data_IF_550122585731
#
_entry.id   IF_550122585731
#
_cell.length_a   1.000
_cell.length_b   1.000
_cell.length_c   1.000
_cell.angle_alpha   90.00
_cell.angle_beta   90.00
_cell.angle_gamma   90.00
#
_symmetry.space_group_name_H-M   'P 1'
#
loop_
_entity.id
_entity.type
_entity.pdbx_description
1 polymer ?
#
# COMPACT_ATOMS: atom_id res chain seq x y z
N UNK A 1 -3.82 -9.90 -27.17
CA UNK A 1 -2.92 -9.42 -25.58
C UNK A 1 -2.68 -10.48 -25.26
N UNK A 2 -1.54 -10.75 -24.69
CA UNK A 2 -0.81 -12.12 -24.28
C UNK A 2 -1.80 -12.11 -22.80
N UNK A 3 -1.52 -13.21 -22.48
CA UNK A 3 -2.01 -13.42 -20.86
C UNK A 3 -1.17 -13.23 -19.71
N UNK A 4 -1.21 -12.58 -18.82
CA UNK A 4 -0.20 -12.12 -17.61
C UNK A 4 -0.79 -13.22 -16.38
N UNK A 5 0.33 -13.81 -16.07
CA UNK A 5 0.29 -14.68 -15.12
C UNK A 5 0.72 -14.17 -14.14
N UNK A 6 0.61 -14.32 -12.62
CA UNK A 6 1.23 -14.00 -11.22
C UNK A 6 1.84 -15.59 -10.95
N UNK A 7 3.22 -16.02 -10.67
CA UNK A 7 3.80 -17.46 -10.27
C UNK A 7 3.48 -17.44 -9.08
N UNK A 8 3.96 -16.26 -8.08
CA UNK A 8 3.46 -16.07 -6.71
C UNK A 8 4.44 -14.60 -6.43
N UNK A 9 4.62 -15.06 -4.63
CA UNK A 9 5.42 -13.37 -4.61
C UNK A 9 5.63 -13.62 -2.84
N UNK A 10 6.48 -12.75 -2.01
CA UNK A 10 6.44 -12.70 -0.62
C UNK A 10 6.34 -11.60 -0.18
N UNK A 11 5.99 -11.22 1.19
CA UNK A 11 6.27 -10.35 1.97
C UNK A 11 7.02 -10.65 3.03
N UNK A 12 7.57 -9.27 3.80
CA UNK A 12 8.00 -9.22 4.81
C UNK A 12 7.01 -8.94 6.07
N UNK A 13 7.11 -9.49 7.10
CA UNK A 13 6.56 -9.00 8.24
C UNK A 13 6.29 -7.88 8.42
N UNK A 14 5.50 -7.10 8.89
CA UNK A 14 5.16 -5.58 8.98
C UNK A 14 5.49 -5.16 10.55
N UNK A 15 6.30 -3.88 9.97
CA UNK A 15 7.05 -3.18 11.31
C UNK A 15 6.51 -2.37 11.70
N UNK A 16 5.94 -1.83 12.98
CA UNK A 16 5.77 -0.80 13.59
C UNK A 16 6.45 0.28 13.43
N UNK A 17 6.11 1.59 13.14
CA UNK A 17 7.29 2.53 12.89
C UNK A 17 8.05 2.63 13.86
N UNK A 18 9.45 3.12 14.05
CA UNK A 18 10.38 2.98 15.37
C UNK A 18 10.23 1.71 15.86
N UNK A 19 10.00 0.77 15.91
CA UNK A 19 10.59 -0.41 16.12
C UNK A 19 11.11 -1.50 15.71
N UNK A 20 10.54 -2.47 15.50
CA UNK A 20 11.69 -3.74 14.79
C UNK A 20 12.97 -3.07 13.45
N UNK A 21 12.54 -2.41 12.79
CA UNK A 21 12.54 -2.27 11.62
C UNK A 21 12.69 -0.62 11.59
N UNK A 22 13.49 0.08 13.03
CA UNK A 22 13.69 1.74 12.98
C UNK A 22 15.35 1.58 12.25
N UNK A 23 16.03 1.14 12.42
CA UNK A 23 17.32 1.22 11.64
C UNK A 23 17.61 0.86 10.43
N UNK A 24 16.32 -0.02 9.87
CA UNK A 24 16.76 -0.61 8.78
C UNK A 24 15.86 0.66 7.09
N UNK A 25 17.02 0.84 6.41
CA UNK A 25 16.56 2.06 5.17
C UNK A 25 15.17 0.96 3.98
N UNK A 26 14.94 1.91 3.84
CA UNK A 26 13.56 1.14 2.84
C UNK A 26 14.22 0.10 1.79
N UNK A 27 15.32 0.68 0.96
CA UNK A 27 16.09 -0.22 -0.02
C UNK A 27 16.44 -1.36 0.68
N UNK A 28 17.34 -1.40 1.89
CA UNK A 28 17.82 -2.58 2.42
C UNK A 28 16.36 -3.45 2.89
N UNK A 29 15.56 -2.88 3.29
CA UNK A 29 13.98 -3.58 3.60
C UNK A 29 13.50 -4.88 2.25
N UNK A 30 13.51 -3.33 1.22
CA UNK A 30 13.19 -4.25 0.09
C UNK A 30 14.02 -5.52 -0.31
N UNK A 31 15.68 -4.64 -0.34
CA UNK A 31 16.41 -6.18 -1.07
C UNK A 31 16.11 -7.29 -0.39
N UNK A 32 16.57 -7.57 0.99
CA UNK A 32 16.44 -8.58 1.94
C UNK A 32 15.44 -9.67 1.43
N UNK A 33 13.70 -8.82 0.85
CA UNK A 33 12.98 -9.46 0.82
C UNK A 33 12.88 -9.97 -0.94
N UNK A 34 13.31 -9.35 -1.42
CA UNK A 34 13.25 -9.53 -3.07
C UNK A 34 14.65 -10.74 -3.41
N UNK A 35 15.84 -10.46 -2.56
CA UNK A 35 16.91 -11.56 -2.34
C UNK A 35 16.10 -13.26 -2.38
N UNK A 36 15.14 -13.15 -1.21
CA UNK A 36 14.32 -14.10 -0.66
C UNK A 36 13.30 -14.73 -1.71
N UNK A 37 12.61 -14.16 -2.47
CA UNK A 37 11.83 -13.95 -3.47
C UNK A 37 12.42 -14.73 -5.10
N UNK A 38 13.52 -14.23 -5.18
CA UNK A 38 14.52 -14.46 -6.14
C UNK A 38 15.29 -15.98 -6.35
N UNK A 39 15.48 -16.45 -4.68
CA UNK A 39 16.22 -17.62 -4.43
C UNK A 39 15.01 -18.66 -4.07
N UNK A 40 13.63 -18.38 -3.93
CA UNK A 40 12.73 -19.28 -4.14
C UNK A 40 12.36 -19.70 -5.24
N UNK A 41 12.02 -18.67 -6.15
CA UNK A 41 11.36 -19.25 -7.59
C UNK A 41 12.46 -19.22 -8.28
N UNK A 42 13.62 -18.86 -8.40
CA UNK A 42 14.72 -19.09 -9.43
C UNK A 42 14.33 -18.67 -10.73
N UNK A 43 13.96 -17.55 -10.98
CA UNK A 43 13.82 -16.86 -12.16
C UNK A 43 15.17 -17.46 -13.12
N UNK A 44 14.83 -17.65 -14.21
CA UNK A 44 15.91 -17.72 -15.45
C UNK A 44 16.50 -16.37 -15.70
N UNK A 45 15.40 -15.42 -16.02
CA UNK A 45 15.94 -14.33 -17.02
C UNK A 45 14.49 -12.88 -15.72
N UNK A 46 14.81 -12.14 -15.41
CA UNK A 46 14.29 -10.95 -15.05
C UNK A 46 14.81 -10.02 -15.89
N UNK A 47 13.02 -9.70 -16.56
CA UNK A 47 13.19 -8.45 -17.60
C UNK A 47 13.45 -6.87 -16.97
N UNK A 48 12.56 -6.71 -15.70
CA UNK A 48 11.99 -5.61 -15.65
C UNK A 48 11.90 -5.55 -14.08
N UNK A 49 12.14 -4.33 -13.21
CA UNK A 49 11.29 -4.70 -11.87
C UNK A 49 11.02 -3.39 -11.64
N UNK A 50 9.54 -3.35 -10.97
CA UNK A 50 8.84 -2.14 -11.01
C UNK A 50 8.16 -2.09 -9.69
N UNK A 51 8.55 -1.04 -8.81
CA UNK A 51 8.17 -0.88 -7.00
C UNK A 51 7.59 0.45 -6.90
N UNK A 52 7.00 0.21 -6.24
CA UNK A 52 5.83 1.57 -5.51
C UNK A 52 7.00 1.15 -4.40
N UNK A 53 6.99 3.01 -4.12
CA UNK A 53 8.07 3.50 -2.95
C UNK A 53 7.25 5.05 -2.92
N UNK A 54 6.93 5.98 -1.96
CA UNK A 54 6.48 6.63 -1.77
C UNK A 54 6.82 7.90 -0.79
N UNK A 55 7.22 8.05 0.47
CA UNK A 55 8.16 8.03 1.65
C UNK A 55 9.79 8.09 1.38
N UNK A 56 9.51 7.20 1.17
CA UNK A 56 11.52 7.10 0.75
C UNK A 56 12.44 8.19 0.12
N UNK A 57 13.93 7.75 0.21
CA UNK A 57 14.84 9.31 -0.03
C UNK A 57 14.02 10.22 -1.32
N UNK A 58 13.23 9.27 -2.28
CA UNK A 58 13.36 9.85 -3.90
C UNK A 58 14.88 9.12 -5.00
N UNK A 59 14.72 10.02 -6.16
CA UNK A 59 15.49 9.56 -6.96
C UNK A 59 14.76 7.67 -7.66
N UNK A 60 15.66 6.81 -7.89
CA UNK A 60 15.27 5.84 -8.46
C UNK A 60 15.54 4.64 -7.70
N UNK A 61 15.14 4.84 -6.12
CA UNK A 61 14.83 3.68 -4.99
C UNK A 61 15.13 2.12 -5.49
N UNK A 62 14.06 2.01 -6.38
CA UNK A 62 14.17 0.52 -6.64
C UNK A 62 15.03 0.09 -7.25
N UNK A 63 15.81 0.95 -8.28
CA UNK A 63 17.16 1.05 -8.70
C UNK A 63 18.52 0.30 -7.75
N UNK A 64 18.40 1.21 -6.93
CA UNK A 64 19.21 0.57 -5.61
C UNK A 64 18.56 -0.85 -4.99
N UNK A 65 17.65 -0.32 -4.77
CA UNK A 65 17.38 -1.90 -4.08
C UNK A 65 17.70 -2.84 -4.94
N UNK A 66 17.57 -2.81 -6.03
CA UNK A 66 17.86 -4.10 -6.45
C UNK A 66 19.19 -4.51 -7.20
N UNK A 67 20.19 -3.39 -7.07
CA UNK A 67 21.49 -3.31 -6.73
C UNK A 67 21.94 -3.68 -5.41
N UNK A 68 21.04 -3.60 -4.43
CA UNK A 68 21.50 -3.57 -2.77
C UNK A 68 21.05 -5.73 -2.85
N UNK A 69 20.22 -6.17 -3.51
CA UNK A 69 20.14 -7.32 -3.62
C UNK A 69 20.90 -8.16 -4.70
N UNK A 70 21.46 -7.73 -4.93
CA UNK A 70 22.98 -8.25 -6.15
C UNK A 70 22.42 -8.93 -7.14
N UNK A 71 21.33 -7.75 -7.73
CA UNK A 71 20.60 -8.59 -8.80
C UNK A 71 21.89 -7.93 -10.13
N UNK A 72 21.03 -8.37 -11.31
CA UNK A 72 22.30 -8.30 -12.41
C UNK A 72 21.98 -6.60 -12.46
N UNK A 73 23.01 -5.72 -12.96
CA UNK A 73 22.84 -4.18 -13.52
C UNK A 73 22.74 -4.34 -14.68
N UNK A 74 22.26 -5.03 -15.59
CA UNK A 74 21.53 -5.65 -16.81
C UNK A 74 19.83 -5.20 -16.80
N UNK A 75 19.34 -5.43 -15.70
CA UNK A 75 17.74 -5.28 -15.53
C UNK A 75 17.54 -4.14 -14.78
N UNK A 76 16.29 -3.38 -16.04
CA UNK A 76 16.33 -2.30 -15.70
C UNK A 76 15.27 -2.09 -14.78
N UNK A 77 15.12 -1.08 -13.83
CA UNK A 77 14.39 -0.90 -12.76
C UNK A 77 14.08 0.33 -12.10
N UNK A 78 12.69 0.63 -12.01
CA UNK A 78 12.29 2.02 -11.87
C UNK A 78 11.28 2.28 -10.54
N UNK A 79 10.99 3.41 -10.01
CA UNK A 79 9.97 3.70 -8.93
C UNK A 79 8.28 4.20 -9.58
N UNK A 80 7.35 3.55 -9.17
CA UNK A 80 6.31 4.18 -9.37
C UNK A 80 6.03 4.93 -7.84
N UNK A 81 5.06 6.20 -7.63
CA UNK A 81 4.89 6.51 -6.61
C UNK A 81 3.38 6.90 -7.07
N UNK A 82 2.67 6.74 -6.56
CA UNK A 82 1.06 6.35 -6.74
C UNK A 82 0.37 6.70 -5.29
N UNK A 83 1.44 6.97 -4.30
CA UNK A 83 0.91 7.12 -2.72
C UNK A 83 0.50 5.53 -2.56
N UNK A 84 -0.48 5.54 -1.66
CA UNK A 84 -0.71 4.10 -1.14
C UNK A 84 -1.26 3.27 -2.04
N UNK A 85 -1.59 3.37 -3.19
CA UNK A 85 -1.90 2.47 -4.82
C UNK A 85 -0.60 2.46 -5.31
N UNK A 86 0.60 3.14 -5.12
CA UNK A 86 1.67 2.47 -5.43
C UNK A 86 2.29 1.24 -6.05
N UNK A 87 1.77 0.23 -5.25
CA UNK A 87 2.31 -1.35 -5.67
C UNK A 87 1.46 -1.94 -6.32
N UNK A 88 0.28 -1.61 -6.72
CA UNK A 88 -0.78 -1.74 -7.40
C UNK A 88 -0.47 -1.17 -8.92
N UNK A 89 -0.21 -0.27 -8.75
CA UNK A 89 -0.18 0.41 -10.27
C UNK A 89 1.66 0.27 -10.47
N UNK A 90 2.23 -0.02 -9.93
CA UNK A 90 3.52 -1.17 -10.21
C UNK A 90 3.38 -2.70 -10.69
N UNK A 91 2.24 -3.49 -10.24
CA UNK A 91 1.72 -4.20 -10.76
C UNK A 91 0.71 -4.42 -12.33
N UNK A 92 0.06 -3.21 -12.26
CA UNK A 92 -0.58 -2.61 -13.26
C UNK A 92 0.29 -2.43 -14.76
N UNK A 93 1.34 -1.62 -14.57
CA UNK A 93 2.32 -1.28 -15.20
C UNK A 93 2.92 -2.67 -15.51
N UNK A 94 3.75 -3.57 -15.06
CA UNK A 94 4.40 -4.86 -15.33
C UNK A 94 3.35 -5.82 -15.99
N UNK A 95 1.71 -5.91 -16.10
CA UNK A 95 1.14 -6.39 -17.01
C UNK A 95 0.98 -5.75 -18.57
N UNK A 96 0.95 -4.82 -18.41
CA UNK A 96 0.74 -3.75 -19.36
C UNK A 96 2.01 -4.27 -20.00
N UNK A 97 3.41 -4.14 -19.33
CA UNK A 97 4.88 -4.30 -20.44
C UNK A 97 4.79 -6.09 -21.10
N UNK A 98 3.89 -6.46 -20.13
CA UNK A 98 4.06 -8.37 -20.80
C UNK A 98 2.73 -8.31 -21.59
N UNK A 99 2.11 -7.81 -21.50
CA UNK A 99 0.99 -7.37 -22.29
C UNK A 99 1.09 -6.83 -23.76
N UNK A 100 1.76 -5.86 -24.29
CA UNK A 100 2.53 -5.12 -25.12
C UNK A 100 4.02 -6.15 -25.70
N UNK A 101 4.29 -6.91 -24.76
CA UNK A 101 5.54 -7.92 -25.36
C UNK A 101 6.77 -7.26 -25.51
N UNK A 102 6.54 -6.17 -24.52
CA UNK A 102 8.00 -5.71 -24.35
C UNK A 102 8.71 -6.31 -23.09
N UNK A 103 8.12 -7.37 -22.34
CA UNK A 103 8.76 -7.95 -21.25
C UNK A 103 8.25 -9.13 -20.99
N UNK A 104 8.63 -10.07 -21.12
CA UNK A 104 8.03 -11.93 -20.24
C UNK A 104 8.16 -12.01 -18.98
N UNK A 105 9.41 -12.05 -18.02
CA UNK A 105 9.01 -11.95 -16.73
C UNK A 105 9.37 -10.78 -15.54
N UNK A 106 8.77 -10.01 -15.19
CA UNK A 106 8.69 -8.81 -14.75
C UNK A 106 8.28 -9.09 -13.16
N UNK A 107 9.33 -8.24 -12.28
CA UNK A 107 9.03 -8.15 -10.55
C UNK A 107 8.35 -6.80 -10.54
N UNK A 108 7.16 -7.11 -9.49
CA UNK A 108 6.44 -5.73 -9.13
C UNK A 108 5.77 -6.16 -8.02
N UNK A 109 5.99 -4.28 -7.26
CA UNK A 109 5.77 -4.67 -5.67
C UNK A 109 5.78 -3.47 -5.29
N UNK A 110 6.18 -3.12 -4.23
CA UNK A 110 7.06 -2.14 -3.32
C UNK A 110 7.27 -2.50 -1.93
N UNK A 111 8.15 -1.52 -1.30
CA UNK A 111 8.51 -1.63 -0.41
C UNK A 111 9.21 -0.41 0.52
N UNK A 112 8.80 -0.17 1.52
CA UNK A 112 8.49 1.47 2.38
C UNK A 112 9.24 1.00 3.87
N UNK A 113 9.88 2.47 4.28
CA UNK A 113 10.17 2.34 5.79
C UNK A 113 9.68 3.69 6.30
N UNK A 114 8.74 3.98 7.07
CA UNK A 114 8.33 5.11 7.45
C UNK A 114 9.44 5.56 8.98
N UNK A 115 10.05 4.23 9.25
CA UNK A 115 10.95 4.59 10.60
C UNK A 115 12.23 5.49 9.79
N UNK A 116 12.48 5.38 8.48
CA UNK A 116 13.96 5.64 7.96
C UNK A 116 13.59 6.87 7.09
N UNK A 117 12.28 7.02 7.09
CA UNK A 117 12.09 8.14 5.94
C UNK A 117 12.64 9.52 5.72
N UNK A 118 13.69 9.95 4.51
CA UNK A 118 14.28 11.38 5.18
C UNK A 118 13.14 12.61 5.70
N UNK A 119 13.70 13.58 6.52
CA UNK A 119 13.02 14.78 6.42
C UNK A 119 13.22 15.52 5.27
N UNK A 120 12.27 16.37 4.80
CA UNK A 120 12.33 17.04 3.20
C UNK A 120 12.42 18.64 3.95
N UNK A 121 12.83 19.46 3.04
CA UNK A 121 12.92 21.34 3.23
C UNK A 121 13.07 21.66 1.86
N UNK A 122 12.14 22.62 2.12
CA UNK A 122 11.75 23.36 0.85
C UNK A 122 13.14 24.34 0.69
N UNK A 123 13.37 24.47 -0.65
CA UNK A 123 14.90 24.86 -0.96
C UNK A 123 13.82 26.54 -0.78
N UNK A 124 15.45 27.57 -0.17
CA UNK A 124 14.81 29.18 0.14
C UNK A 124 14.18 29.54 -1.05
N UNK A 125 14.59 29.25 -2.67
CA UNK A 125 13.91 29.97 -3.57
C UNK A 125 12.44 29.55 -3.62
N UNK A 126 11.71 28.74 -3.10
CA UNK A 126 10.32 27.84 -3.12
C UNK A 126 9.95 29.06 -2.29
N UNK A 127 8.09 29.16 -3.01
CA UNK A 127 7.34 30.39 -2.75
C UNK A 127 6.86 30.28 -0.99
N UNK A 128 6.66 29.01 -0.37
CA UNK A 128 6.58 28.35 0.70
C UNK A 128 7.54 29.07 1.40
N UNK A 129 8.94 28.95 1.33
CA UNK A 129 10.07 29.09 2.22
C UNK A 129 10.39 30.67 2.31
N UNK A 130 9.55 31.54 1.12
CA UNK A 130 9.79 33.02 1.06
C UNK A 130 8.65 33.46 1.87
N UNK A 131 7.17 32.40 1.93
CA UNK A 131 6.37 33.55 3.07
C UNK A 131 6.16 33.07 4.30
N UNK A 132 7.30 32.38 4.66
CA UNK A 132 7.69 32.27 6.27
C UNK A 132 8.87 33.12 6.45
N UNK A 133 9.26 33.49 5.68
CA UNK A 133 10.57 34.57 6.21
C UNK A 133 10.12 36.16 6.24
N UNK A 134 9.39 36.54 7.08
CA UNK A 134 9.18 37.59 7.74
C UNK A 134 10.28 38.15 8.78
N UNK A 135 11.27 37.20 8.93
CA UNK A 135 12.56 37.42 9.47
C UNK A 135 13.86 37.65 9.03
N UNK A 136 14.21 37.17 7.63
CA UNK A 136 15.05 37.26 6.87
C UNK A 136 15.08 38.62 5.92
N UNK A 137 14.52 39.88 6.04
CA UNK A 137 14.95 41.10 6.05
C UNK A 137 16.30 41.82 5.80
N UNK A 138 17.30 40.60 6.34
CA UNK A 138 18.40 41.54 6.43
C UNK A 138 19.72 41.01 6.27
N UNK A 139 19.71 39.54 5.57
CA UNK A 139 21.09 38.27 5.70
C UNK A 139 21.28 37.90 4.03
N UNK A 140 21.78 38.35 3.26
CA UNK A 140 22.14 37.64 1.50
C UNK A 140 23.11 36.18 2.25
N UNK A 141 23.61 36.05 2.95
CA UNK A 141 24.82 35.51 3.12
C UNK A 141 24.20 34.21 3.84
N UNK A 142 23.26 32.86 2.95
CA UNK A 142 23.13 31.51 2.84
C UNK A 142 24.02 30.83 3.07
N UNK A 143 24.27 30.52 4.48
CA UNK A 143 24.61 29.30 5.15
C UNK A 143 23.33 29.18 6.10
N UNK A 144 23.06 28.20 5.70
CA UNK A 144 21.84 27.04 6.92
C UNK A 144 22.31 27.29 8.32
N UNK A 145 21.83 28.54 9.19
CA UNK A 145 22.08 28.78 10.43
C UNK A 145 20.88 27.36 11.02
N UNK A 146 21.65 26.53 11.02
CA UNK A 146 20.99 24.99 11.29
C UNK A 146 20.17 25.17 12.74
N UNK A 147 19.63 26.15 13.86
CA UNK A 147 19.13 26.07 15.19
C UNK A 147 17.99 26.56 15.50
N UNK A 148 17.18 27.18 14.61
CA UNK A 148 16.18 28.09 15.48
C UNK A 148 14.90 28.13 14.69
N UNK A 149 15.10 28.51 13.13
CA UNK A 149 13.44 28.63 12.38
C UNK A 149 13.12 27.04 11.00
N UNK A 150 14.14 26.17 11.13
CA UNK A 150 13.99 25.28 9.99
C UNK A 150 13.07 24.04 10.16
N UNK A 151 12.16 23.94 11.54
CA UNK A 151 11.39 23.27 11.69
C UNK A 151 9.99 23.37 10.87
N UNK A 152 9.78 25.05 10.58
CA UNK A 152 8.40 25.16 9.93
C UNK A 152 8.47 25.35 7.80
N UNK A 153 9.65 24.88 8.34
CA UNK A 153 10.18 24.40 6.95
C UNK A 153 10.18 22.77 6.41
N UNK A 154 10.57 22.51 7.66
CA UNK A 154 10.63 20.85 7.00
C UNK A 154 9.62 19.81 6.84
N UNK A 155 9.21 19.39 5.71
CA UNK A 155 7.98 18.17 5.93
C UNK A 155 8.23 16.44 5.51
N UNK A 156 7.63 15.84 6.36
CA UNK A 156 8.06 14.28 6.02
C UNK A 156 7.21 13.83 4.85
N UNK A 157 5.73 14.06 4.48
CA UNK A 157 5.07 13.97 3.65
C UNK A 157 4.92 14.86 2.36
N UNK A 158 5.29 14.53 0.83
CA UNK A 158 5.22 15.02 -0.03
C UNK A 158 3.75 15.94 0.04
N UNK A 159 3.52 16.68 -0.77
CA UNK A 159 2.46 17.96 -1.43
C UNK A 159 1.51 16.89 -2.06
N UNK A 160 0.36 16.58 -1.92
CA UNK A 160 -0.37 15.65 -3.14
C UNK A 160 -1.44 16.60 -3.59
N UNK A 161 -1.76 17.47 -3.04
CA UNK A 161 -2.99 18.27 -3.46
C UNK A 161 -2.56 19.73 -3.87
N UNK A 162 -3.58 20.78 -4.69
CA UNK A 162 -3.34 21.99 -4.23
C UNK A 162 -3.29 22.85 -3.37
N UNK A 163 -3.11 24.06 -3.16
CA UNK A 163 -3.44 24.92 -1.67
C UNK A 163 -1.73 24.78 -1.12
N UNK A 164 -2.03 25.62 0.14
CA UNK A 164 -0.85 25.07 0.78
C UNK A 164 -0.61 23.91 1.45
N UNK A 165 0.85 23.36 1.65
CA UNK A 165 1.61 22.22 2.28
C UNK A 165 0.79 22.12 4.03
N UNK A 166 0.33 20.58 3.68
CA UNK A 166 -0.49 20.44 5.44
C UNK A 166 -0.43 19.13 5.23
N UNK A 167 0.43 18.61 6.36
CA UNK A 167 0.61 16.95 6.45
C UNK A 167 -0.62 16.31 7.04
N UNK A 168 -1.91 17.02 7.27
CA UNK A 168 -2.53 16.47 7.94
C UNK A 168 -4.03 16.05 6.82
N UNK A 169 -3.66 16.64 6.01
CA UNK A 169 -4.69 16.48 4.75
C UNK A 169 -5.15 15.06 4.64
N UNK A 170 -4.58 14.03 4.70
CA UNK A 170 -5.45 12.73 4.37
C UNK A 170 -6.60 12.51 5.97
N UNK A 171 -5.80 13.09 7.17
CA UNK A 171 -6.82 12.69 8.23
C UNK A 171 -7.71 13.40 7.88
N UNK A 172 -7.80 14.83 7.67
CA UNK A 172 -9.24 16.03 7.20
C UNK A 172 -9.85 15.20 6.46
N UNK A 173 -9.20 14.84 5.04
CA UNK A 173 -9.94 14.14 4.00
C UNK A 173 -10.72 13.20 4.17
N UNK A 174 -10.29 12.25 5.26
CA UNK A 174 -10.99 11.13 6.35
C UNK A 174 -12.30 11.38 6.91
N UNK A 175 -12.18 12.74 7.55
CA UNK A 175 -13.08 12.83 8.38
C UNK A 175 -13.94 13.99 7.93
N UNK A 176 -13.89 14.47 6.48
CA UNK A 176 -14.99 14.58 5.76
C UNK A 176 -15.61 13.80 4.55
N UNK A 177 -14.83 12.45 4.66
CA UNK A 177 -15.37 11.50 3.96
C UNK A 177 -16.36 11.12 4.86
N UNK A 178 -16.14 10.78 6.37
CA UNK A 178 -16.89 10.34 7.76
C UNK A 178 -18.11 11.13 7.67
N UNK A 179 -18.18 12.79 7.44
CA UNK A 179 -19.24 13.55 7.51
C UNK A 179 -20.08 13.83 6.32
N UNK A 180 -19.55 13.08 5.27
CA UNK A 180 -19.74 13.56 4.36
C UNK A 180 -20.95 12.20 4.13
N UNK A 181 -20.66 10.78 3.89
CA UNK A 181 -21.30 9.48 4.12
C UNK A 181 -22.27 9.40 5.60
N UNK A 182 -22.27 10.36 6.28
CA UNK A 182 -22.82 10.28 7.79
C UNK A 182 -22.06 8.21 8.37
N UNK A 183 -21.31 8.33 8.38
CA UNK A 183 -20.57 7.17 8.52
C UNK A 183 -20.73 7.46 10.38
N UNK A 184 -20.89 6.29 10.81
CA UNK A 184 -20.84 6.40 12.62
C UNK A 184 -19.57 5.83 13.36
N UNK A 185 -19.78 6.57 14.48
CA UNK A 185 -18.62 5.85 15.25
C UNK A 185 -18.33 4.17 15.42
N UNK A 186 -19.69 3.50 15.84
CA UNK A 186 -20.33 2.22 15.58
C UNK A 186 -19.72 1.58 14.90
N UNK A 187 -20.25 1.80 13.28
CA UNK A 187 -19.91 1.14 12.37
C UNK A 187 -18.02 1.00 12.30
N UNK A 188 -17.62 2.08 12.19
CA UNK A 188 -15.87 1.80 12.52
C UNK A 188 -15.33 1.05 13.30
N UNK A 189 -15.42 1.32 14.29
CA UNK A 189 -15.06 0.54 15.67
C UNK A 189 -15.74 -1.08 15.28
N UNK A 190 -17.00 -1.58 14.31
CA UNK A 190 -16.94 -2.60 14.08
C UNK A 190 -16.24 -3.43 13.44
N UNK A 191 -15.78 -2.25 12.35
CA UNK A 191 -14.33 -2.79 11.25
C UNK A 191 -13.22 -3.14 11.92
N UNK A 192 -13.28 -2.10 12.78
CA UNK A 192 -11.78 -2.18 13.64
C UNK A 192 -11.32 -3.57 14.33
N UNK A 193 -12.27 -3.85 15.59
CA UNK A 193 -12.48 -4.85 15.76
C UNK A 193 -12.33 -6.21 14.92
N UNK A 194 -13.16 -6.19 14.09
CA UNK A 194 -13.39 -7.37 12.63
C UNK A 194 -11.90 -7.65 12.29
N UNK A 195 -11.19 -6.55 11.92
CA UNK A 195 -9.69 -6.59 10.76
C UNK A 195 -8.92 -7.01 12.21
N UNK A 196 -8.87 -6.78 13.24
CA UNK A 196 -7.97 -7.24 14.38
C UNK A 196 -7.81 -8.57 14.85
N UNK A 197 -9.69 -9.01 15.00
CA UNK A 197 -9.83 -10.56 15.20
C UNK A 197 -9.69 -11.01 14.19
N UNK A 198 -9.96 -10.72 12.78
CA UNK A 198 -9.32 -11.73 11.43
C UNK A 198 -7.64 -11.77 11.37
N UNK A 199 -6.92 -10.91 11.36
CA UNK A 199 -5.36 -11.16 11.58
C UNK A 199 -5.03 -12.06 12.61
N UNK A 200 -5.43 -11.47 14.40
CA UNK A 200 -5.27 -12.48 14.93
C UNK A 200 -5.82 -13.60 14.82
N UNK A 201 -6.45 -14.56 14.09
CA UNK A 201 -7.21 -15.38 13.55
C UNK A 201 -5.88 -16.23 12.87
N UNK A 202 -5.83 -15.44 11.83
CA UNK A 202 -4.81 -15.20 10.50
C UNK A 202 -3.27 -15.98 11.01
N UNK A 203 -2.87 -15.04 11.84
CA UNK A 203 -1.17 -15.42 12.17
C UNK A 203 -1.84 -16.29 12.96
N UNK A 204 -2.22 -16.97 14.36
CA UNK A 204 -2.40 -17.87 14.86
C UNK A 204 -2.68 -19.19 14.14
N UNK A 205 -3.77 -19.21 12.76
CA UNK A 205 -3.49 -20.43 12.20
C UNK A 205 -2.65 -20.82 11.29
N UNK A 206 -1.42 -20.21 10.97
CA UNK A 206 -0.48 -19.50 9.85
C UNK A 206 -1.21 -19.51 8.43
N UNK A 207 -2.22 -18.93 8.34
CA UNK A 207 -3.13 -18.88 7.16
C UNK A 207 -2.22 -18.54 5.92
N UNK A 208 -1.14 -17.25 6.40
CA UNK A 208 -0.64 -16.65 5.35
C UNK A 208 1.20 -17.21 5.56
N UNK A 209 0.92 -18.31 6.18
CA UNK A 209 2.65 -18.81 5.72
C UNK A 209 3.06 -19.60 3.92
N UNK A 210 4.19 -19.88 3.99
CA UNK A 210 4.82 -19.33 2.94
C UNK A 210 4.74 -18.65 2.33
N UNK A 211 4.27 -17.50 2.41
CA UNK A 211 3.97 -16.24 1.26
C UNK A 211 4.85 -15.01 2.24
N UNK A 212 5.00 -15.20 3.94
CA UNK A 212 5.65 -14.40 4.72
C UNK A 212 7.38 -15.18 4.27
N UNK A 213 7.96 -14.31 4.79
CA UNK A 213 9.42 -14.26 4.95
C UNK A 213 10.17 -13.52 6.43
N UNK A 214 10.75 -13.97 7.14
CA UNK A 214 11.29 -13.27 8.47
C UNK A 214 12.31 -12.38 7.89
N UNK A 215 12.53 -10.96 7.88
CA UNK A 215 13.89 -10.30 7.90
C UNK A 215 13.90 -9.53 8.62
N UNK A 216 15.64 -9.46 9.34
CA UNK A 216 16.06 -8.40 10.18
C UNK A 216 15.59 -8.74 11.43
N UNK A 217 15.10 -10.19 11.96
CA UNK A 217 14.82 -10.76 13.26
C UNK A 217 13.13 -10.83 13.53
N UNK A 218 12.38 -9.93 13.05
CA UNK A 218 11.10 -9.60 12.87
C UNK A 218 10.36 -10.91 12.38
N UNK A 219 9.19 -12.12 13.39
CA UNK A 219 9.00 -12.89 13.42
C UNK A 219 7.27 -13.04 13.45
N UNK A 220 6.55 -11.66 13.29
CA UNK A 220 5.12 -11.21 13.59
C UNK A 220 5.02 -9.99 13.09
N UNK A 221 3.62 -9.34 12.75
CA UNK A 221 3.78 -8.36 12.07
C UNK A 221 2.69 -7.75 13.81
N UNK A 222 3.78 -6.68 13.88
CA UNK A 222 3.49 -5.63 15.02
C UNK A 222 2.08 -5.32 15.37
N UNK A 223 0.98 -5.60 14.41
CA UNK A 223 0.41 -3.91 14.23
C UNK A 223 -1.01 -4.79 14.86
N UNK A 224 -0.64 -6.37 14.92
CA UNK A 224 -1.99 -7.08 15.32
C UNK A 224 -2.21 -6.62 16.72
N UNK A 225 -2.99 -6.37 17.40
CA UNK A 225 -4.24 -6.26 19.05
C UNK A 225 -4.80 -7.13 19.44
N UNK A 226 -4.64 -8.70 19.84
CA UNK A 226 -5.74 -9.03 19.91
C UNK A 226 -6.97 -9.33 21.12
N UNK A 227 -6.17 -8.15 21.96
CA UNK A 227 -7.29 -7.57 23.37
C UNK A 227 -7.76 -6.33 22.95
N UNK A 228 -7.80 -5.91 21.94
CA UNK A 228 -8.40 -4.56 21.05
C UNK A 228 -10.07 -5.05 21.91
N UNK A 229 -11.26 -4.48 22.41
CA UNK A 229 -12.18 -4.31 22.38
C UNK A 229 -12.78 -2.67 22.97
N UNK A 230 -14.42 -2.77 22.73
CA UNK A 230 -14.84 -1.67 22.83
C UNK A 230 -14.45 -0.69 23.68
N UNK A 231 -14.35 -0.93 25.05
CA UNK A 231 -13.98 -0.57 26.18
C UNK A 231 -12.76 0.61 25.98
N UNK A 232 -11.49 -0.47 24.96
CA UNK A 232 -10.54 0.35 24.89
C UNK A 232 -10.48 1.63 23.45
N UNK A 233 -11.59 1.48 22.60
CA UNK A 233 -11.93 1.90 22.06
C UNK A 233 -12.38 3.36 21.94
N UNK A 234 -13.21 3.46 23.17
CA UNK A 234 -14.24 4.32 23.73
C UNK A 234 -13.12 5.42 24.50
N UNK A 235 -12.23 5.25 24.72
CA UNK A 235 -10.84 5.23 25.27
C UNK A 235 -9.79 6.55 24.70
N UNK A 236 -9.93 6.30 23.37
CA UNK A 236 -8.78 6.91 22.34
C UNK A 236 -9.66 8.42 22.15
N UNK A 237 -8.37 9.10 22.19
CA UNK A 237 -8.77 10.37 21.73
C UNK A 237 -8.14 10.75 20.20
N UNK A 238 -9.35 11.71 19.73
CA UNK A 238 -9.53 12.05 18.50
C UNK A 238 -7.70 12.22 17.88
N UNK A 239 -7.28 12.48 16.43
CA UNK A 239 -5.85 12.27 16.11
C UNK A 239 -5.63 13.57 15.23
N UNK A 240 -6.62 14.34 15.43
CA UNK A 240 -6.78 15.91 14.73
C UNK A 240 -6.99 16.83 16.48
N UNK A 241 -6.86 17.38 16.37
CA UNK A 241 -7.03 18.44 17.37
C UNK A 241 -8.40 19.14 17.55
N UNK A 242 -9.69 19.33 16.31
CA UNK A 242 -10.28 19.60 16.13
C UNK A 242 -11.55 18.88 15.60
N UNK A 243 -10.84 17.21 15.04
CA UNK A 243 -11.30 16.25 14.45
C UNK A 243 -12.50 15.96 15.24
N UNK A 244 -13.41 14.75 15.13
CA UNK A 244 -14.44 14.48 15.83
C UNK A 244 -14.73 12.67 15.20
N UNK A 245 -13.88 11.94 14.84
CA UNK A 245 -14.05 10.09 14.39
C UNK A 245 -12.89 10.00 14.70
N UNK A 246 -11.93 10.68 14.09
CA UNK A 246 -10.80 10.00 13.57
C UNK A 246 -9.78 9.20 15.47
N UNK A 247 -9.33 8.65 15.23
CA UNK A 247 -8.60 8.15 16.41
C UNK A 247 -7.65 7.31 15.85
N UNK A 248 -6.30 6.85 17.09
CA UNK A 248 -5.62 5.64 16.60
C UNK A 248 -6.12 4.49 16.56
N UNK A 249 -7.01 4.04 16.40
CA UNK A 249 -7.61 2.69 15.70
C UNK A 249 -8.25 2.60 14.52
N UNK A 250 -8.90 3.42 14.39
CA UNK A 250 -9.75 3.68 13.24
C UNK A 250 -9.13 4.43 11.73
N UNK A 251 -7.85 5.00 12.20
CA UNK A 251 -7.17 5.14 10.95
C UNK A 251 -5.86 4.21 11.15
N UNK A 252 -5.21 3.88 9.87
CA UNK A 252 -4.12 2.67 9.63
C UNK A 252 -2.68 3.60 10.81
N UNK A 253 -1.82 2.95 11.27
CA UNK A 253 -0.72 3.19 11.57
C UNK A 253 0.36 3.30 10.38
N UNK A 254 1.67 4.62 10.59
CA UNK A 254 2.78 4.56 9.87
C UNK A 254 3.61 3.07 10.02
N UNK A 255 3.73 2.16 8.96
CA UNK A 255 4.70 1.10 8.88
C UNK A 255 5.73 0.53 8.24
N UNK A 256 6.83 -0.29 8.23
CA UNK A 256 7.72 -0.85 7.39
C UNK A 256 7.34 -1.86 6.99
N UNK A 257 7.97 -2.08 5.63
CA UNK A 257 7.51 -3.67 4.78
C UNK A 257 7.73 -3.62 3.41
N UNK A 258 7.97 -4.89 2.63
CA UNK A 258 7.92 -4.36 1.60
C UNK A 258 7.20 -6.24 1.02
N UNK A 259 7.20 -6.01 -0.27
CA UNK A 259 6.32 -6.73 -1.26
C UNK A 259 6.12 -7.13 -2.47
N UNK A 260 6.85 -8.06 -3.13
CA UNK A 260 6.94 -8.72 -4.48
C UNK A 260 6.36 -9.71 -4.72
N UNK A 261 6.10 -9.44 -6.30
CA UNK A 261 5.35 -10.65 -7.15
C UNK A 261 5.93 -10.62 -8.33
N UNK A 262 6.27 -12.18 -8.78
CA UNK A 262 6.92 -12.67 -10.37
C UNK A 262 5.21 -12.56 -11.35
N UNK A 263 5.63 -11.41 -12.37
CA UNK A 263 4.53 -11.44 -12.96
C UNK A 263 4.84 -11.80 -14.56
N UNK A 264 4.52 -12.97 -15.31
CA UNK A 264 4.67 -13.60 -16.83
C UNK A 264 3.89 -13.82 -17.94
N UNK A 265 4.27 -13.69 -18.77
CA UNK A 265 3.80 -13.95 -19.97
C UNK A 265 3.34 -15.64 -20.22
N UNK A 266 2.29 -16.06 -20.82
CA UNK A 266 1.67 -17.35 -21.10
C UNK A 266 2.74 -18.05 -21.83
N UNK A 267 3.79 -17.32 -22.57
CA UNK A 267 4.89 -18.18 -23.30
C UNK A 267 5.93 -18.24 -22.41
N UNK A 268 6.38 -17.40 -21.36
CA UNK A 268 6.68 -17.68 -20.60
C UNK A 268 7.00 -19.17 -19.63
N UNK A 269 5.43 -19.02 -18.47
CA UNK A 269 5.02 -20.27 -18.41
C UNK A 269 4.82 -21.54 -19.16
N UNK A 270 4.77 -21.42 -20.87
CA UNK A 270 4.83 -22.99 -21.52
C UNK A 270 6.69 -23.02 -21.88
N UNK A 271 6.95 -21.99 -21.87
CA UNK A 271 8.79 -22.35 -22.21
C UNK A 271 9.33 -22.89 -20.91
N UNK A 272 9.12 -22.62 -19.90
CA UNK A 272 10.08 -22.40 -18.67
C UNK A 272 9.08 -24.27 -17.98
N UNK A 273 7.79 -24.83 -18.44
CA UNK A 273 6.71 -25.60 -17.94
C UNK A 273 6.46 -25.40 -16.35
N UNK A 274 6.28 -23.81 -16.31
CA UNK A 274 5.65 -23.93 -15.17
C UNK A 274 3.89 -23.66 -15.06
N UNK A 275 3.47 -23.50 -14.29
CA UNK A 275 1.92 -23.68 -13.67
C UNK A 275 2.06 -22.40 -12.98
N UNK A 276 0.76 -21.90 -12.94
CA UNK A 276 0.21 -20.39 -12.37
C UNK A 276 -1.59 -20.67 -11.85
N UNK A 277 -1.91 -20.57 -10.92
CA UNK A 277 -2.98 -20.76 -10.31
C UNK A 277 -3.50 -19.35 -10.65
N UNK A 278 -2.65 -17.68 -11.30
CA UNK A 278 -3.51 -16.76 -10.78
C UNK A 278 -3.47 -15.76 -12.10
N UNK A 279 -4.24 -15.31 -13.27
CA UNK A 279 -3.90 -14.58 -13.90
C UNK A 279 -4.61 -13.30 -13.74
N UNK A 280 -3.95 -12.29 -14.18
CA UNK A 280 -4.22 -10.99 -13.32
C UNK A 280 -4.94 -10.73 -15.04
N UNK A 281 -6.68 -10.25 -14.61
CA UNK A 281 -7.24 -9.88 -15.74
C UNK A 281 -7.74 -8.67 -16.09
N UNK A 282 -8.12 -7.56 -15.41
CA UNK A 282 -8.00 -6.48 -15.88
C UNK A 282 -7.56 -6.02 -14.79
N UNK A 283 -7.37 -3.99 -15.01
CA UNK A 283 -7.68 -3.34 -13.74
C UNK A 283 -8.11 -1.98 -13.80
N UNK A 284 -8.55 -1.26 -13.18
CA UNK A 284 -9.18 0.61 -13.09
C UNK A 284 -8.28 1.18 -12.67
N UNK A 285 -7.72 2.41 -12.71
CA UNK A 285 -6.93 3.74 -11.92
C UNK A 285 -7.71 4.31 -12.47
N UNK A 286 -8.46 5.24 -11.27
CA UNK A 286 -9.66 6.48 -11.20
C UNK A 286 -9.16 7.91 -10.32
N UNK A 287 -9.17 9.22 -11.14
CA UNK A 287 -9.40 9.94 -10.42
C UNK A 287 -10.93 10.37 -9.83
N UNK A 288 -10.91 10.73 -8.36
CA UNK A 288 -11.86 11.77 -7.47
C UNK A 288 -11.44 12.78 -6.86
N UNK A 289 -12.77 13.44 -5.83
CA UNK A 289 -11.87 13.95 -5.05
C UNK A 289 -11.23 14.23 -4.41
N UNK A 290 -10.20 15.41 -4.48
CA UNK A 290 -8.86 14.92 -3.71
C UNK A 290 -8.80 15.25 -2.50
N UNK A 291 -9.65 15.82 -1.79
CA UNK A 291 -10.20 16.31 -0.46
C UNK A 291 -11.12 14.68 0.45
N UNK A 292 -11.30 13.91 -0.40
CA UNK A 292 -12.25 12.82 0.14
C UNK A 292 -11.84 11.73 -0.56
N UNK A 293 -10.32 12.03 -0.23
CA UNK A 293 -9.46 10.58 -1.12
C UNK A 293 -10.20 9.26 -0.45
N UNK A 294 -10.48 8.76 0.62
CA UNK A 294 -10.56 7.22 0.81
C UNK A 294 -12.20 7.14 0.48
N UNK A 295 -12.78 7.98 -0.07
CA UNK A 295 -14.14 7.19 -1.30
C UNK A 295 -13.81 6.59 -2.69
N UNK A 296 -12.47 7.40 -2.95
CA UNK A 296 -12.03 6.76 -4.25
C UNK A 296 -12.23 5.33 -4.32
N UNK A 297 -12.26 4.90 -3.62
CA UNK A 297 -12.05 3.24 -3.47
C UNK A 297 -13.53 2.70 -4.36
N UNK A 298 -14.76 3.21 -3.95
CA UNK A 298 -16.07 2.92 -5.16
C UNK A 298 -15.57 3.03 -5.97
N UNK A 299 -15.58 4.33 -6.91
CA UNK A 299 -15.54 4.51 -8.77
C UNK A 299 -13.92 3.37 -8.87
N UNK A 300 -13.59 3.32 -8.18
CA UNK A 300 -12.08 2.35 -8.82
C UNK A 300 -12.81 0.93 -9.23
N UNK A 301 -13.68 0.83 -8.09
CA UNK A 301 -14.04 -1.26 -7.91
C UNK A 301 -15.38 -1.04 -9.21
N UNK A 302 -16.24 -0.16 -9.15
CA UNK A 302 -17.18 0.03 -9.95
C UNK A 302 -16.89 0.10 -11.50
N UNK A 303 -15.54 1.06 -11.59
CA UNK A 303 -15.28 1.11 -13.06
C UNK A 303 -14.30 -0.14 -13.15
N UNK A 304 -14.11 -0.70 -12.66
CA UNK A 304 -13.56 -2.16 -12.43
C UNK A 304 -14.47 -3.24 -13.31
N UNK A 305 -16.05 -3.59 -12.27
CA UNK A 305 -16.87 -4.23 -12.78
C UNK A 305 -17.34 -3.81 -13.74
N UNK A 306 -17.49 -3.09 -14.41
CA UNK A 306 -17.99 -2.36 -15.63
C UNK A 306 -16.88 -2.70 -16.89
N UNK A 307 -15.93 -2.49 -16.54
CA UNK A 307 -14.51 -2.43 -17.61
C UNK A 307 -14.69 -4.61 -17.77
N UNK A 308 -15.16 -5.36 -16.86
CA UNK A 308 -14.51 -6.33 -17.16
C UNK A 308 -15.96 -7.46 -16.88
N UNK A 309 -17.35 -6.48 -17.60
CA UNK A 309 -18.93 -7.19 -18.39
C UNK A 309 -18.59 -8.17 -16.25
N UNK A 310 -18.84 -7.91 -15.27
CA UNK A 310 -18.57 -8.35 -14.04
C UNK A 310 -19.81 -7.55 -13.05
N UNK A 311 -20.49 -8.18 -12.25
CA UNK A 311 -21.07 -7.52 -11.47
C UNK A 311 -20.18 -8.06 -9.73
N UNK A 312 -20.50 -7.68 -8.57
CA UNK A 312 -19.91 -8.14 -7.53
C UNK A 312 -20.44 -9.36 -6.99
N UNK A 313 -21.47 -9.87 -7.67
CA UNK A 313 -21.99 -11.22 -7.27
C UNK A 313 -20.77 -12.57 -7.71
N UNK A 314 -20.63 -11.97 -8.77
CA UNK A 314 -19.43 -12.95 -9.61
C UNK A 314 -17.75 -13.42 -8.67
N UNK A 315 -17.28 -12.18 -7.54
CA UNK A 315 -16.32 -11.67 -7.20
C UNK A 315 -16.68 -12.69 -5.76
N UNK A 316 -15.68 -13.74 -5.64
CA UNK A 316 -15.70 -14.51 -4.49
C UNK A 316 -14.51 -14.40 -2.94
N UNK A 317 -13.57 -13.14 -3.58
CA UNK A 317 -12.80 -12.53 -2.64
C UNK A 317 -12.60 -11.23 -3.08
N UNK A 318 -12.10 -10.26 -2.03
CA UNK A 318 -12.29 -9.08 -1.87
C UNK A 318 -10.98 -8.44 -1.33
N UNK A 319 -9.77 -8.08 -1.43
CA UNK A 319 -9.11 -7.40 -0.09
C UNK A 319 -8.93 -6.03 -0.72
N UNK A 320 -9.04 -4.52 0.46
CA UNK A 320 -9.04 -3.16 0.14
C UNK A 320 -7.98 -2.70 1.13
N UNK A 321 -6.98 -2.33 0.95
CA UNK A 321 -6.46 -1.17 2.01
C UNK A 321 -7.10 -0.51 2.50
N UNK A 322 -6.95 -0.78 4.00
CA UNK A 322 -7.80 -0.25 5.42
C UNK A 322 -7.07 1.01 5.92
N UNK A 323 -6.97 2.05 5.25
CA UNK A 323 -6.16 3.10 5.64
C UNK A 323 -6.96 4.02 6.41
N UNK A 324 -8.12 4.23 6.37
CA UNK A 324 -9.44 4.47 7.66
C UNK A 324 -10.60 3.28 7.47
N UNK A 325 -11.09 3.38 8.97
CA UNK A 325 -12.24 2.33 8.57
C UNK A 325 -13.76 2.82 7.75
N UNK A 326 -13.39 4.28 7.76
CA UNK A 326 -14.41 4.45 7.20
C UNK A 326 -14.83 3.88 5.55
N UNK A 327 -13.50 3.36 4.75
CA UNK A 327 -13.36 2.71 3.73
C UNK A 327 -14.10 1.24 3.47
N UNK A 328 -13.64 0.67 5.05
CA UNK A 328 -14.46 -0.33 5.13
C UNK A 328 -16.18 -0.77 5.12
N UNK A 329 -16.22 0.66 5.77
CA UNK A 329 -17.95 0.77 6.11
C UNK A 329 -18.26 1.34 4.61
N UNK A 330 -17.99 2.44 3.74
CA UNK A 330 -18.17 2.64 2.32
C UNK A 330 -18.55 1.65 1.17
N UNK A 331 -17.51 0.28 1.45
CA UNK A 331 -17.40 -0.51 0.68
C UNK A 331 -18.19 -1.37 1.03
N UNK A 332 -18.69 -1.81 2.51
CA UNK A 332 -19.84 -2.99 2.88
C UNK A 332 -21.08 -2.30 2.84
N UNK A 333 -21.10 -0.57 3.19
CA UNK A 333 -22.42 -0.24 2.68
C UNK A 333 -23.11 -0.47 1.02
N UNK A 334 -21.75 -0.36 0.26
CA UNK A 334 -22.20 -0.48 -1.31
C UNK A 334 -22.43 -2.37 -1.55
N UNK A 335 -21.65 -3.01 -0.57
CA UNK A 335 -22.31 -4.49 -1.50
C UNK A 335 -21.97 -5.89 0.02
N UNK A 336 -23.14 -4.84 0.98
CA UNK A 336 -23.34 -5.35 2.50
C UNK A 336 -23.46 -7.10 2.35
N UNK A 337 -23.97 -7.72 1.28
CA UNK A 337 -23.67 -9.54 1.58
C UNK A 337 -22.44 -9.84 0.80
N UNK A 338 -21.33 -9.21 1.12
CA UNK A 338 -20.01 -9.37 0.96
C UNK A 338 -19.37 -9.18 2.27
N UNK A 339 -19.96 -9.17 3.18
CA UNK A 339 -19.03 -8.59 4.27
C UNK A 339 -18.19 -10.18 4.95
N UNK A 340 -18.99 -10.95 4.59
CA UNK A 340 -17.70 -12.41 4.87
C UNK A 340 -16.51 -12.95 4.02
N UNK A 341 -16.65 -12.33 2.64
CA UNK A 341 -15.69 -12.09 1.91
C UNK A 341 -14.47 -11.03 1.64
N UNK A 342 -15.18 -9.59 2.67
CA UNK A 342 -14.08 -8.75 2.42
C UNK A 342 -13.25 -9.15 3.69
N UNK A 343 -11.46 -8.41 2.99
CA UNK A 343 -10.44 -8.95 4.10
C UNK A 343 -10.16 -10.03 4.78
N UNK A 344 -10.98 -11.36 4.89
CA UNK A 344 -11.36 -12.48 5.12
C UNK A 344 -9.81 -12.49 6.32
N UNK A 345 -8.45 -12.26 6.11
CA UNK A 345 -7.72 -12.59 6.88
C UNK A 345 -7.03 -11.29 7.73
N UNK A 346 -8.29 -10.26 7.44
CA UNK A 346 -7.70 -9.19 8.30
C UNK A 346 -6.79 -8.27 7.41
N UNK A 347 -6.63 -7.03 7.42
CA UNK A 347 -6.57 -5.84 6.98
C UNK A 347 -5.23 -4.71 7.57
N UNK A 348 -5.39 -3.33 6.48
CA UNK A 348 -4.41 -2.82 7.12
C UNK A 348 -4.41 -1.73 8.67
N UNK A 349 -5.72 -1.81 8.90
CA UNK A 349 -6.31 -1.67 10.43
C UNK A 349 -5.47 -2.23 11.18
N UNK A 350 -5.09 -3.83 11.03
CA UNK A 350 -4.59 -4.39 12.58
C UNK A 350 -2.92 -5.02 11.63
N UNK A 351 -2.72 -5.01 10.78
CA UNK A 351 -1.44 -5.22 9.68
C UNK A 351 -0.28 -4.16 9.67
N UNK A 352 -1.17 -3.07 9.81
CA UNK A 352 -0.23 -1.57 9.02
C UNK A 352 -0.43 -1.47 7.92
N UNK A 353 0.30 -0.43 7.50
CA UNK A 353 0.47 0.63 6.08
C UNK A 353 1.23 1.24 5.36
N UNK A 354 2.41 -0.02 5.57
CA UNK A 354 3.58 0.36 4.78
C UNK A 354 3.36 1.15 3.23
N UNK A 355 3.06 2.20 3.06
CA UNK A 355 2.28 2.77 1.67
C UNK A 355 2.85 2.51 0.66
N UNK A 356 3.75 2.13 0.28
CA UNK A 356 4.42 1.77 -1.53
C UNK A 356 4.19 0.36 -1.24
N UNK A 357 4.33 -0.67 -0.59
CA UNK A 357 4.54 -1.88 -0.20
C UNK A 357 2.49 -2.70 -0.04
N UNK A 358 2.02 -1.74 0.50
CA UNK A 358 0.44 -2.23 0.75
C UNK A 358 -0.13 -2.45 -0.31
N UNK A 359 -0.28 -1.98 -1.85
CA UNK A 359 -1.08 -2.93 -2.69
C UNK A 359 -0.14 -4.30 -3.29
N UNK A 360 0.86 -4.51 -2.99
CA UNK A 360 1.13 -6.08 -3.09
C UNK A 360 1.11 -7.07 -1.95
N UNK A 361 1.40 -6.56 -1.03
CA UNK A 361 0.73 -7.25 0.18
C UNK A 361 -0.60 -7.71 -0.10
N UNK A 362 -1.71 -6.64 0.17
CA UNK A 362 -3.05 -6.87 0.09
C UNK A 362 -3.60 -8.08 -1.23
N UNK A 363 -2.61 -7.67 -2.13
CA UNK A 363 -2.59 -8.69 -3.34
C UNK A 363 -2.12 -9.76 -3.10
N UNK A 364 -1.03 -10.31 -2.61
CA UNK A 364 -0.80 -11.44 -1.66
C UNK A 364 -2.19 -12.01 -0.86
N UNK A 365 -2.89 -11.44 -0.45
CA UNK A 365 -3.60 -11.94 0.59
C UNK A 365 -4.61 -11.88 -0.01
N UNK A 366 -5.24 -11.06 -1.27
CA UNK A 366 -6.13 -11.63 -1.88
C UNK A 366 -5.88 -12.88 -2.64
N UNK A 367 -4.43 -13.23 -3.49
CA UNK A 367 -4.48 -14.61 -4.00
C UNK A 367 -5.02 -15.88 -2.68
N UNK A 368 -4.06 -15.70 -1.61
CA UNK A 368 -4.61 -16.27 -0.13
C UNK A 368 -5.91 -17.35 -0.30
N UNK A 369 -6.72 -15.81 0.02
CA UNK A 369 -8.17 -15.36 0.31
C UNK A 369 -8.80 -16.46 -0.78
N UNK A 370 -8.57 -15.97 -2.16
CA UNK A 370 -9.04 -17.11 -3.41
C UNK A 370 -8.91 -18.38 -3.03
N UNK A 371 -7.67 -19.03 -2.74
CA UNK A 371 -6.97 -20.35 -2.38
C UNK A 371 -7.73 -20.88 -1.48
N UNK A 372 -8.27 -20.40 -0.11
CA UNK A 372 -9.10 -20.68 0.77
C UNK A 372 -10.54 -20.85 1.06
N UNK A 373 -10.82 -19.70 0.07
CA UNK A 373 -12.03 -19.93 -0.39
C UNK A 373 -12.23 -20.55 -1.44
N UNK A 374 -11.40 -20.76 -2.56
CA UNK A 374 -11.70 -21.48 -3.73
C UNK A 374 -12.36 -20.44 -4.82
N UNK A 375 -12.21 -19.74 -4.68
CA UNK A 375 -13.09 -18.72 -5.56
C UNK A 375 -12.16 -18.26 -7.13
N UNK A 376 -13.53 -18.33 -8.04
CA UNK A 376 -12.62 -17.65 -9.24
C UNK A 376 -11.86 -16.71 -9.35
N UNK A 377 -12.73 -15.72 -8.56
CA UNK A 377 -12.59 -14.53 -8.92
C UNK A 377 -12.29 -13.56 -7.77
N UNK A 378 -11.06 -12.48 -7.87
CA UNK A 378 -11.06 -11.67 -6.51
C UNK A 378 -10.78 -10.98 -6.57
N UNK A 379 -10.90 -9.38 -6.27
CA UNK A 379 -10.60 -8.26 -6.61
C UNK A 379 -9.70 -7.62 -5.07
N UNK A 380 -8.37 -6.92 -6.20
CA UNK A 380 -7.80 -5.76 -4.57
C UNK A 380 -7.85 -4.34 -5.01
N UNK A 381 -7.94 -3.93 -3.83
CA UNK A 381 -8.57 -2.42 -4.25
C UNK A 381 -7.60 -1.62 -3.49
N UNK A 382 -7.02 0.06 -3.46
CA UNK A 382 -6.96 0.90 -2.62
C UNK A 382 -7.65 2.15 -3.04
N UNK A 383 -7.43 3.08 -1.91
CA UNK A 383 -7.54 4.52 -2.58
C UNK A 383 -5.82 5.04 -1.79
N UNK A 384 -5.98 6.31 -2.60
CA UNK A 384 -4.74 6.65 -2.11
C UNK A 384 -4.60 8.46 -2.26
N UNK A 385 -3.83 9.02 -1.71
CA UNK A 385 -3.78 10.40 -1.63
C UNK A 385 -3.87 10.99 -2.74
N UNK A 386 -4.30 12.16 -2.68
CA UNK A 386 -4.82 13.09 -3.93
C UNK A 386 -5.91 12.59 -4.40
N UNK A 387 -7.14 11.02 -4.27
CA UNK A 387 -8.64 11.56 -4.73
C UNK A 387 -8.16 10.19 -5.73
N UNK A 388 -6.97 9.07 -5.57
CA UNK A 388 -6.96 8.27 -6.68
C UNK A 388 -7.60 7.08 -6.10
N UNK A 389 -7.82 6.17 -6.45
CA UNK A 389 -8.57 4.96 -6.79
C UNK A 389 -8.10 3.89 -7.19
N UNK A 390 -7.48 2.82 -6.95
CA UNK A 390 -7.12 1.97 -7.92
C UNK A 390 -7.32 0.53 -7.57
N UNK A 391 -7.71 -0.35 -8.82
CA UNK A 391 -8.72 -1.44 -8.80
C UNK A 391 -7.73 -2.65 -9.69
N UNK A 392 -8.20 -4.22 -8.85
CA UNK A 392 -7.23 -5.26 -9.61
C UNK A 392 -8.28 -6.29 -9.91
N UNK A 393 -8.46 -6.75 -10.56
CA UNK A 393 -9.18 -8.34 -11.21
C UNK A 393 -8.00 -9.43 -10.77
N UNK A 394 -8.20 -10.48 -10.17
CA UNK A 394 -7.23 -11.23 -10.77
C UNK A 394 -8.46 -12.81 -10.75
N UNK A 395 -8.34 -13.65 -11.74
CA UNK A 395 -9.18 -15.28 -11.87
C UNK A 395 -8.17 -15.88 -11.59
N UNK A 396 -8.22 -17.31 -11.14
CA UNK A 396 -7.87 -18.33 -10.95
C UNK A 396 -8.55 -19.66 -11.79
#
# INVERSE_FOLDING_TARGET
MDKVFILGGLRSYIGVRNSAYRHVPAEHLGAAVLKELTNRYQPSKIDMIICGNCVGGGGNITRLMALEAGLSESIPSFTVDLQCASSLEAVITAAARIQSGLADLVIAGGFESSSTQPMRCYNPNHPYAAAHDDTLSGNPAGICNAHRTELSLTYSTAKFIPGPHREDVMLQGAEKTICHYHITPEEMDAWVLESHRRAYRTAREGLLDGIIVPVYGLAHDEGIRPRLNQRLLDRLPCVLKDGRYLNAANACTMNDGAAFLLLCSEQYLKKHKLSSCFRFSNACTVGADPLMSPASVLPAVRGLLERSGLSMDDIGAIECNEAFAAIDVLINRAYPDKASRYNPLGGALAYGHPYGASGAIILLHLMRSMELSKSCRGICCAAAAGGIGSAILLER
#
